data_IF_780821688837
#
_entry.id   IF_780821688837
#
_cell.length_a   1.000
_cell.length_b   1.000
_cell.length_c   1.000
_cell.angle_alpha   90.00
_cell.angle_beta   90.00
_cell.angle_gamma   90.00
#
_symmetry.space_group_name_H-M   'P 1'
#
loop_
_entity.id
_entity.type
_entity.pdbx_description
1 polymer ?
#
# COMPACT_ATOMS: atom_id res chain seq x y z
N UNK A 1 29.46 -11.07 -1.32
CA UNK A 1 30.13 -10.38 -0.06
C UNK A 1 29.28 -10.97 1.00
N UNK A 2 29.52 -11.23 2.23
CA UNK A 2 28.17 -11.65 3.54
C UNK A 2 28.40 -10.55 4.76
N UNK A 3 27.23 -9.62 4.76
CA UNK A 3 27.65 -9.07 5.91
C UNK A 3 27.30 -9.80 7.22
N UNK A 4 27.89 -9.23 8.53
CA UNK A 4 27.23 -10.29 9.78
C UNK A 4 27.01 -8.88 10.65
N UNK A 5 26.65 -8.24 10.36
CA UNK A 5 25.86 -6.85 11.70
C UNK A 5 24.80 -6.67 10.52
N UNK A 6 23.67 -6.30 11.78
CA UNK A 6 22.28 -6.32 11.64
C UNK A 6 22.54 -5.10 10.67
N UNK A 7 21.67 -4.83 9.75
CA UNK A 7 21.06 -4.02 8.58
C UNK A 7 20.28 -3.58 8.66
N UNK A 8 18.95 -3.83 9.94
CA UNK A 8 17.65 -3.33 9.55
C UNK A 8 17.64 -1.56 9.64
N UNK A 9 17.07 -0.75 8.66
CA UNK A 9 16.50 0.21 8.51
C UNK A 9 17.91 0.87 7.86
N UNK A 10 18.70 0.17 7.27
CA UNK A 10 19.62 0.43 6.57
C UNK A 10 19.45 0.87 5.23
N UNK A 11 19.87 1.98 4.25
CA UNK A 11 19.46 1.95 3.06
C UNK A 11 20.56 2.01 2.02
N UNK A 12 20.08 1.42 0.60
CA UNK A 12 21.50 1.07 -0.29
C UNK A 12 20.90 1.25 -1.68
N UNK A 13 21.66 1.48 -2.47
CA UNK A 13 21.91 1.41 -3.92
C UNK A 13 22.54 0.38 -4.39
N UNK A 14 22.58 0.08 -5.85
CA UNK A 14 23.71 -0.54 -6.65
C UNK A 14 24.16 0.29 -7.60
N UNK A 15 25.68 0.53 -7.76
CA UNK A 15 26.25 0.77 -8.47
C UNK A 15 26.22 0.11 -10.05
N UNK A 16 25.94 0.57 -11.34
CA UNK A 16 26.16 -0.54 -12.09
C UNK A 16 26.20 0.33 -13.28
N UNK A 17 27.92 -0.67 -13.88
CA UNK A 17 28.22 0.18 -14.83
C UNK A 17 27.45 -0.25 -16.36
N UNK A 18 27.17 0.64 -17.22
CA UNK A 18 26.71 0.10 -18.39
C UNK A 18 27.21 1.28 -19.32
N UNK A 19 27.52 0.37 -20.29
CA UNK A 19 28.16 1.53 -21.62
C UNK A 19 29.60 2.14 -21.02
N UNK A 20 30.29 1.53 -20.17
CA UNK A 20 31.05 2.24 -19.23
C UNK A 20 30.66 3.64 -18.42
N UNK A 21 29.41 3.66 -18.61
CA UNK A 21 28.93 5.02 -17.36
C UNK A 21 28.41 4.14 -16.25
N UNK A 22 28.76 4.87 -14.90
CA UNK A 22 28.35 4.36 -13.61
C UNK A 22 27.03 5.20 -13.27
N UNK A 23 25.76 4.25 -12.89
CA UNK A 23 24.59 4.90 -12.72
C UNK A 23 24.28 4.26 -11.56
N UNK A 24 23.77 4.50 -10.28
CA UNK A 24 22.71 4.67 -9.51
C UNK A 24 21.22 3.60 -10.14
N UNK A 25 20.89 2.28 -9.43
CA UNK A 25 20.56 1.66 -9.40
C UNK A 25 19.55 0.92 -7.96
N UNK A 26 18.18 1.24 -7.52
CA UNK A 26 17.21 0.48 -6.76
C UNK A 26 17.55 -0.78 -7.09
N UNK A 27 17.43 -1.38 -5.85
CA UNK A 27 17.13 -3.15 -6.26
C UNK A 27 15.89 -3.67 -6.48
N UNK A 28 15.79 -4.55 -7.97
CA UNK A 28 14.76 -5.29 -8.42
C UNK A 28 14.17 -6.08 -7.34
N UNK A 29 15.02 -6.76 -6.71
CA UNK A 29 14.19 -7.83 -5.94
C UNK A 29 14.09 -7.19 -4.02
N UNK A 30 14.04 -5.55 -4.54
CA UNK A 30 14.00 -4.84 -2.86
C UNK A 30 12.60 -5.61 -2.76
N UNK A 31 12.22 -5.70 -1.39
CA UNK A 31 10.91 -5.67 -0.90
C UNK A 31 10.24 -4.38 -0.13
N UNK A 32 11.40 -3.46 0.40
CA UNK A 32 11.16 -1.79 0.87
C UNK A 32 11.94 -0.72 0.36
N UNK A 33 11.04 0.52 -0.15
CA UNK A 33 11.93 1.48 -0.24
C UNK A 33 11.59 3.04 1.00
N UNK A 34 12.37 3.69 0.48
CA UNK A 34 12.19 5.29 1.08
C UNK A 34 11.53 6.10 0.36
N UNK A 35 10.96 7.21 0.54
CA UNK A 35 10.16 7.99 -0.05
C UNK A 35 10.53 8.08 -1.55
N UNK A 36 9.52 8.22 -2.83
CA UNK A 36 10.13 8.49 -4.04
C UNK A 36 10.79 7.26 -4.42
N UNK A 37 10.97 6.20 -4.09
CA UNK A 37 12.23 5.12 -4.54
C UNK A 37 13.42 5.87 -4.81
N UNK A 38 13.80 6.76 -3.86
CA UNK A 38 15.02 6.43 -3.85
C UNK A 38 16.26 5.91 -3.56
N UNK A 39 15.81 4.90 -2.59
CA UNK A 39 16.65 4.11 -1.85
C UNK A 39 16.35 2.69 -2.18
N UNK A 40 16.31 1.72 -1.68
CA UNK A 40 15.85 0.45 -1.27
C UNK A 40 16.33 0.31 -0.03
N UNK A 41 15.43 -0.21 1.30
CA UNK A 41 15.97 -0.36 1.96
C UNK A 41 15.98 -1.59 2.62
N UNK A 42 16.37 -1.98 3.79
CA UNK A 42 16.58 -3.66 4.31
C UNK A 42 15.51 -3.62 5.56
N UNK A 43 14.58 -4.58 5.79
CA UNK A 43 13.59 -4.75 6.69
C UNK A 43 13.41 -6.24 6.77
N UNK A 44 13.03 -6.27 8.17
CA UNK A 44 13.00 -7.79 9.23
C UNK A 44 11.53 -8.05 8.41
N UNK A 45 11.13 -8.87 7.55
CA UNK A 45 9.83 -9.18 6.82
C UNK A 45 8.88 -10.04 7.98
N UNK A 46 9.63 -10.55 9.16
CA UNK A 46 8.91 -11.70 10.45
C UNK A 46 8.19 -10.30 11.16
N UNK A 47 9.02 -9.19 10.94
CA UNK A 47 8.17 -8.01 11.89
C UNK A 47 6.58 -7.92 11.14
N UNK A 48 6.35 -7.99 9.49
CA UNK A 48 5.02 -7.83 9.25
C UNK A 48 4.43 -9.01 9.09
N UNK A 49 3.23 -9.05 10.11
CA UNK A 49 2.42 -10.04 10.24
C UNK A 49 1.19 -9.79 9.82
N UNK A 50 0.52 -10.78 8.95
CA UNK A 50 -1.24 -10.25 8.56
C UNK A 50 -1.78 -11.36 9.44
N UNK A 51 -2.62 -10.98 10.00
CA UNK A 51 -3.69 -11.47 10.92
C UNK A 51 -4.25 -12.38 10.35
N UNK A 52 -3.87 -13.53 11.24
CA UNK A 52 -4.34 -15.11 10.54
C UNK A 52 -6.17 -14.86 10.82
N UNK A 53 -6.79 -13.94 9.99
CA UNK A 53 -8.15 -14.45 10.32
C UNK A 53 -8.47 -15.54 9.86
N UNK A 54 -9.23 -16.41 10.08
CA UNK A 54 -10.31 -17.68 8.74
C UNK A 54 -11.17 -17.02 8.20
N UNK A 55 -10.75 -17.33 7.04
CA UNK A 55 -11.57 -16.50 5.87
C UNK A 55 -12.84 -17.70 5.61
N UNK A 56 -13.81 -16.88 5.35
CA UNK A 56 -14.66 -17.90 5.07
C UNK A 56 -14.67 -18.77 4.07
N UNK A 57 -14.92 -20.36 3.94
CA UNK A 57 -14.60 -21.09 1.99
C UNK A 57 -15.67 -20.68 1.25
N UNK A 58 -15.17 -20.39 0.11
CA UNK A 58 -16.12 -19.99 -0.36
C UNK A 58 -16.36 -22.01 -1.50
N UNK A 59 -17.84 -21.53 -1.70
CA UNK A 59 -18.14 -23.27 -2.25
C UNK A 59 -17.88 -23.05 -3.89
N UNK A 60 -17.76 -22.13 -4.77
CA UNK A 60 -17.41 -22.08 -5.92
C UNK A 60 -16.89 -20.25 -6.31
N UNK A 61 -16.02 -20.31 -7.23
CA UNK A 61 -15.33 -19.16 -7.64
C UNK A 61 -16.52 -18.24 -8.35
N UNK A 62 -17.64 -18.64 -8.89
CA UNK A 62 -18.91 -18.04 -9.52
C UNK A 62 -19.26 -17.32 -7.87
N UNK A 63 -19.19 -17.74 -6.83
CA UNK A 63 -19.95 -16.73 -6.11
C UNK A 63 -19.29 -15.54 -5.41
N UNK A 64 -17.78 -15.37 -5.95
CA UNK A 64 -17.07 -14.09 -5.89
C UNK A 64 -18.16 -13.02 -6.48
N UNK A 65 -18.13 -11.63 -5.23
CA UNK A 65 -18.75 -10.69 -5.62
C UNK A 65 -17.76 -9.93 -5.79
N UNK A 66 -16.83 -9.16 -6.53
CA UNK A 66 -15.98 -8.13 -6.19
C UNK A 66 -15.82 -7.39 -6.63
N UNK A 67 -15.65 -6.02 -5.81
CA UNK A 67 -15.50 -4.77 -5.80
C UNK A 67 -13.99 -4.26 -5.85
N UNK A 68 -14.21 -3.36 -7.23
CA UNK A 68 -12.95 -3.12 -7.33
C UNK A 68 -12.47 -1.63 -7.04
N UNK A 69 -11.36 -1.38 -6.66
CA UNK A 69 -11.26 0.21 -6.29
C UNK A 69 -10.07 0.83 -5.64
N UNK A 70 -9.50 2.21 -6.24
CA UNK A 70 -8.21 2.65 -5.85
C UNK A 70 -8.22 3.47 -4.31
N UNK A 71 -6.83 2.66 -3.71
CA UNK A 71 -6.85 3.01 -2.54
C UNK A 71 -7.02 4.86 -2.84
N UNK A 72 -6.72 5.68 -3.10
CA UNK A 72 -6.92 7.30 -3.23
C UNK A 72 -8.27 7.05 -3.25
N UNK A 73 -8.76 7.07 -4.53
CA UNK A 73 -10.13 7.90 -4.56
C UNK A 73 -11.34 6.77 -4.18
N UNK A 74 -11.73 6.26 -3.25
CA UNK A 74 -12.56 5.79 -2.39
C UNK A 74 -12.71 6.67 -1.30
N UNK A 75 -11.83 7.21 -1.08
CA UNK A 75 -11.82 8.36 0.16
C UNK A 75 -11.47 9.21 0.45
N UNK A 76 -11.62 10.45 -1.42
CA UNK A 76 -10.80 11.40 -1.26
C UNK A 76 -11.68 12.73 -1.43
N UNK A 77 -13.56 12.23 -1.53
CA UNK A 77 -14.84 12.75 -1.81
C UNK A 77 -15.07 13.97 -0.15
N UNK A 78 -14.79 15.17 -0.19
CA UNK A 78 -14.91 16.01 0.76
C UNK A 78 -16.20 15.42 1.82
N UNK A 79 -16.28 15.82 2.81
CA UNK A 79 -17.22 15.81 3.87
C UNK A 79 -17.57 14.38 4.34
N UNK A 80 -17.23 13.19 3.41
CA UNK A 80 -17.57 12.04 4.01
C UNK A 80 -17.17 11.54 5.67
N UNK A 81 -16.11 11.82 6.01
CA UNK A 81 -15.55 12.07 7.40
C UNK A 81 -14.36 11.05 7.63
N UNK A 82 -13.52 10.84 6.75
CA UNK A 82 -12.33 10.20 6.86
C UNK A 82 -11.13 11.23 6.75
N UNK A 83 -10.49 11.12 7.92
CA UNK A 83 -9.32 11.56 8.23
C UNK A 83 -8.15 11.67 7.73
N UNK A 84 -7.80 10.84 7.17
CA UNK A 84 -6.39 10.57 6.18
C UNK A 84 -7.00 9.71 5.04
N UNK A 85 -7.61 10.73 4.40
CA UNK A 85 -7.96 10.33 2.57
C UNK A 85 -7.41 9.96 1.93
N UNK A 86 -7.37 8.97 0.92
CA UNK A 86 -6.52 8.70 -0.26
C UNK A 86 -5.51 7.47 0.35
N UNK A 87 -5.44 7.37 1.74
CA UNK A 87 -4.29 6.57 2.26
C UNK A 87 -4.79 5.20 2.68
N UNK A 88 -3.89 4.05 2.86
CA UNK A 88 -4.67 2.72 3.53
C UNK A 88 -4.87 2.79 4.68
N UNK A 89 -4.61 3.90 5.98
CA UNK A 89 -5.59 3.51 7.08
C UNK A 89 -6.82 4.33 6.97
N UNK A 90 -7.01 5.60 6.06
CA UNK A 90 -8.22 6.05 5.94
C UNK A 90 -9.22 5.19 5.09
N UNK A 91 -8.88 4.09 4.17
CA UNK A 91 -9.67 3.05 3.54
C UNK A 91 -10.55 2.02 4.58
N UNK A 92 -10.07 2.32 5.56
CA UNK A 92 -10.90 1.43 6.60
C UNK A 92 -11.32 2.17 7.94
N UNK A 93 -11.01 3.28 7.73
CA UNK A 93 -11.69 4.19 9.22
C UNK A 93 -13.30 4.36 9.22
N UNK A 94 -13.22 4.40 9.75
CA UNK A 94 -15.00 4.33 10.93
C UNK A 94 -15.10 5.36 11.80
N UNK A 95 -16.07 6.27 11.36
CA UNK A 95 -16.69 6.89 12.74
C UNK A 95 -18.06 7.22 12.56
N UNK A 96 -18.38 7.81 13.14
CA UNK A 96 -20.19 8.32 13.60
C UNK A 96 -20.67 8.89 12.00
N UNK A 97 -19.75 9.69 11.33
CA UNK A 97 -20.28 10.69 10.32
C UNK A 97 -20.37 9.16 8.89
N UNK A 98 -18.94 8.44 8.66
CA UNK A 98 -18.76 7.28 7.88
C UNK A 98 -20.23 6.37 8.16
N UNK A 99 -20.97 5.82 8.94
CA UNK A 99 -21.64 5.37 9.30
C UNK A 99 -23.35 5.94 9.47
N UNK A 100 -23.16 7.42 9.95
CA UNK A 100 -24.50 7.65 9.75
C UNK A 100 -24.72 7.96 7.79
N UNK A 101 -23.80 8.32 7.09
CA UNK A 101 -23.89 8.78 5.41
C UNK A 101 -23.50 7.57 4.69
N UNK A 102 -23.59 6.17 5.53
CA UNK A 102 -23.18 5.04 4.86
C UNK A 102 -21.76 4.80 3.84
N UNK A 103 -21.04 5.81 4.46
CA UNK A 103 -19.82 6.60 3.45
C UNK A 103 -18.96 5.55 3.41
N UNK A 104 -17.49 5.30 2.92
CA UNK A 104 -16.30 4.85 3.05
C UNK A 104 -16.24 3.51 2.98
N UNK A 105 -15.45 2.70 3.80
CA UNK A 105 -15.67 1.60 4.41
C UNK A 105 -16.88 0.84 4.70
N UNK A 106 -17.70 1.66 6.09
CA UNK A 106 -19.32 1.66 6.28
C UNK A 106 -20.47 1.15 5.13
N UNK A 107 -19.97 1.23 3.60
CA UNK A 107 -20.46 1.74 2.55
C UNK A 107 -19.76 0.10 2.24
N UNK A 108 -19.53 -0.48 1.86
CA UNK A 108 -18.20 -1.50 1.79
C UNK A 108 -19.00 -2.80 2.70
N UNK A 109 -19.55 -2.55 3.40
CA UNK A 109 -20.26 -3.92 4.56
C UNK A 109 -21.95 -3.79 4.17
N UNK A 110 -22.43 -3.06 3.25
CA UNK A 110 -23.65 -3.06 3.05
C UNK A 110 -23.87 -3.67 1.79
N UNK A 111 -22.68 -3.55 0.83
CA UNK A 111 -23.27 -3.75 -0.83
C UNK A 111 -23.07 -5.59 -0.59
N UNK A 112 -22.44 -6.78 0.52
CA UNK A 112 -22.57 -7.94 0.52
C UNK A 112 -21.76 -8.47 -0.60
N UNK A 113 -20.67 -7.71 -0.97
CA UNK A 113 -19.43 -7.91 -1.63
C UNK A 113 -18.64 -9.16 -0.85
N UNK A 114 -18.26 -9.97 -1.57
CA UNK A 114 -17.04 -10.98 -0.77
C UNK A 114 -15.50 -10.83 -0.83
N UNK A 115 -14.82 -9.87 -1.99
CA UNK A 115 -14.06 -9.35 -2.03
C UNK A 115 -13.64 -8.20 -2.65
N UNK A 116 -12.42 -7.31 -2.22
CA UNK A 116 -11.92 -6.11 -2.42
C UNK A 116 -10.86 -6.14 -3.39
N UNK A 117 -11.13 -5.69 -4.45
CA UNK A 117 -9.76 -5.56 -5.42
C UNK A 117 -9.34 -4.23 -5.44
N UNK A 118 -8.13 -4.38 -5.14
CA UNK A 118 -7.25 -2.79 -4.88
C UNK A 118 -6.62 -2.39 -6.49
N UNK A 119 -6.98 -1.33 -7.03
CA UNK A 119 -6.31 -0.89 -7.97
C UNK A 119 -4.88 -1.31 -7.45
N UNK A 120 -3.37 -1.38 -8.17
CA UNK A 120 -2.44 -1.16 -8.08
C UNK A 120 -1.77 -0.46 -6.82
N UNK A 121 -0.69 -1.15 -5.70
CA UNK A 121 -0.71 -0.53 -5.27
C UNK A 121 0.73 -1.17 -4.80
N UNK A 122 1.50 -1.52 -5.53
CA UNK A 122 3.04 -1.35 -6.37
C UNK A 122 3.53 0.01 -6.43
N UNK A 123 4.41 0.36 -5.78
CA UNK A 123 5.40 1.68 -6.28
C UNK A 123 5.49 1.80 -7.76
N UNK A 124 4.66 3.10 -8.14
CA UNK A 124 4.57 3.33 -9.23
C UNK A 124 5.55 5.14 -9.66
N UNK A 125 5.37 5.12 -10.91
CA UNK A 125 6.49 6.35 -10.65
C UNK A 125 4.93 7.62 -11.00
N UNK A 126 5.61 8.75 -11.39
CA UNK A 126 4.66 10.48 -11.63
C UNK A 126 4.62 10.82 -10.56
N UNK A 127 3.83 10.26 -9.67
CA UNK A 127 3.96 10.68 -8.18
C UNK A 127 4.53 11.16 -7.00
N UNK A 128 4.94 12.39 -6.31
CA UNK A 128 5.16 12.49 -5.25
C UNK A 128 4.62 12.55 -4.11
N UNK A 129 5.60 10.61 -3.25
CA UNK A 129 5.28 10.25 -2.21
C UNK A 129 4.57 11.31 -1.38
N UNK A 130 5.89 12.63 -0.81
CA UNK A 130 5.58 13.59 0.27
C UNK A 130 4.41 14.54 -0.08
N UNK A 131 4.37 14.52 -1.64
CA UNK A 131 3.03 15.72 -2.18
C UNK A 131 2.13 14.79 -2.96
N UNK A 132 1.16 13.89 -2.34
CA UNK A 132 0.71 12.89 -3.58
C UNK A 132 -0.51 13.58 -4.18
N UNK A 133 -1.16 14.37 -3.57
CA UNK A 133 -2.12 14.99 -4.16
C UNK A 133 -2.46 15.94 -6.12
N UNK A 134 -0.89 16.53 -6.09
CA UNK A 134 -0.28 17.23 -7.13
C UNK A 134 -0.50 16.81 -7.84
N UNK A 135 -0.48 14.98 -8.24
CA UNK A 135 -0.53 14.24 -9.65
C UNK A 135 -1.48 13.58 -9.50
N UNK A 136 -1.84 13.01 -10.43
CA UNK A 136 -2.94 11.97 -10.56
C UNK A 136 -2.09 10.48 -11.35
N UNK A 137 -1.95 9.35 -10.48
CA UNK A 137 -2.05 8.09 -10.91
C UNK A 137 -2.82 7.04 -10.40
N UNK A 138 -2.80 6.13 -11.72
CA UNK A 138 -3.71 5.11 -11.61
C UNK A 138 -3.19 4.22 -11.03
N UNK A 139 -1.88 3.66 -11.52
CA UNK A 139 -0.42 2.98 -10.53
C UNK A 139 -0.47 2.13 -11.58
N UNK A 140 -0.51 1.91 -13.25
CA UNK A 140 -0.31 1.03 -14.21
C UNK A 140 0.97 1.16 -14.58
N UNK A 141 1.91 2.05 -14.36
CA UNK A 141 3.35 2.46 -14.60
C UNK A 141 4.42 2.05 -13.17
N UNK A 142 3.96 0.40 -12.75
CA UNK A 142 5.22 0.36 -11.55
C UNK A 142 6.51 1.03 -11.98
N UNK A 143 7.56 1.41 -10.80
CA UNK A 143 8.93 1.23 -11.12
C UNK A 143 9.58 0.22 -10.03
N UNK A 144 8.54 -0.10 -9.31
CA UNK A 144 8.92 -1.43 -8.42
C UNK A 144 8.10 -2.45 -7.98
N UNK A 145 8.01 -3.58 -8.82
CA UNK A 145 7.03 -4.75 -8.40
C UNK A 145 6.27 -5.17 -7.08
N UNK A 146 7.97 -5.17 -6.85
CA UNK A 146 7.76 -5.84 -4.67
C UNK A 146 7.66 -4.45 -3.72
N UNK A 147 7.73 -3.15 -4.18
CA UNK A 147 7.22 -2.59 -3.13
C UNK A 147 6.06 -2.06 -3.30
N UNK A 148 5.75 -1.65 -1.96
CA UNK A 148 4.17 -0.81 -1.67
C UNK A 148 4.48 0.62 -2.27
N UNK A 149 3.34 1.17 -2.40
CA UNK A 149 3.25 2.48 -3.17
C UNK A 149 3.29 3.25 -2.24
N UNK A 150 4.28 4.40 -1.92
CA UNK A 150 4.32 5.56 -0.15
C UNK A 150 3.46 6.75 -0.56
N UNK A 151 2.95 6.41 -1.93
CA UNK A 151 1.66 8.18 -1.28
C UNK A 151 0.40 7.35 -0.78
N UNK A 152 -0.19 6.15 -0.92
CA UNK A 152 -0.73 5.74 0.10
C UNK A 152 -0.78 5.37 1.59
N UNK A 153 0.36 5.24 2.17
CA UNK A 153 0.84 5.57 3.39
C UNK A 153 0.78 7.06 3.68
N UNK A 154 1.05 6.95 5.83
CA UNK A 154 1.34 8.65 6.35
C UNK A 154 2.70 8.58 6.18
N UNK A 155 3.29 7.67 5.80
CA UNK A 155 5.09 7.73 6.70
C UNK A 155 5.56 7.20 5.39
N UNK A 156 5.80 7.92 4.68
CA UNK A 156 6.19 7.46 3.00
C UNK A 156 7.68 7.10 3.48
N UNK A 157 8.44 7.96 4.07
CA UNK A 157 10.07 7.80 4.21
C UNK A 157 9.97 6.87 5.45
N UNK A 158 9.33 6.27 6.27
CA UNK A 158 9.21 4.57 6.51
C UNK A 158 9.02 3.70 5.79
N UNK A 159 10.00 2.93 5.67
CA UNK A 159 9.76 1.77 4.42
C UNK A 159 9.36 0.43 5.29
N UNK A 160 8.95 0.50 6.92
CA UNK A 160 7.85 -0.60 7.39
C UNK A 160 6.49 0.53 7.44
N UNK A 161 6.03 1.32 7.19
CA UNK A 161 4.91 2.55 7.69
C UNK A 161 4.19 1.85 6.57
N UNK A 162 4.42 2.20 5.10
CA UNK A 162 3.30 1.37 4.18
C UNK A 162 3.53 -0.33 4.40
N UNK A 163 3.66 -0.69 4.47
CA UNK A 163 3.53 -2.20 5.04
C UNK A 163 2.64 -2.73 6.28
N UNK A 164 2.74 -1.58 7.14
CA UNK A 164 2.28 -1.91 8.37
C UNK A 164 0.45 -1.20 7.86
N UNK A 165 0.61 -0.20 7.30
CA UNK A 165 -0.97 0.26 7.58
C UNK A 165 -1.43 -0.31 6.15
N UNK A 166 -0.66 -1.24 4.89
CA UNK A 166 -1.80 -2.06 4.03
C UNK A 166 -2.32 -3.39 4.86
N UNK A 167 -1.30 -3.94 5.86
CA UNK A 167 -1.43 -4.85 7.11
C UNK A 167 -2.69 -4.92 7.38
N UNK A 168 -2.88 -3.51 8.37
CA UNK A 168 -3.90 -3.39 9.08
C UNK A 168 -5.42 -3.02 7.74
N UNK A 169 -5.29 -2.23 6.57
CA UNK A 169 -5.90 -2.71 6.17
C UNK A 169 -6.50 -3.95 5.86
N UNK A 170 -5.62 -4.88 5.41
CA UNK A 170 -6.26 -6.85 5.20
C UNK A 170 -6.75 -6.94 6.41
N UNK A 171 -6.31 -6.63 7.55
CA UNK A 171 -6.90 -7.18 8.85
C UNK A 171 -8.60 -6.43 9.11
N UNK A 172 -8.83 -5.31 8.70
CA UNK A 172 -9.69 -4.75 8.77
C UNK A 172 -11.12 -5.57 8.21
N UNK A 173 -10.82 -5.91 6.61
CA UNK A 173 -11.18 -6.39 5.29
C UNK A 173 -11.90 -7.69 6.11
N UNK A 174 -10.38 -8.92 6.50
CA UNK A 174 -10.84 -10.30 6.76
C UNK A 174 -11.73 -9.98 7.85
N UNK A 175 -11.77 -9.30 8.89
CA UNK A 175 -13.00 -9.16 9.86
C UNK A 175 -14.47 -8.87 9.62
N UNK A 176 -14.76 -8.80 8.44
CA UNK A 176 -16.09 -8.09 7.96
C UNK A 176 -16.43 -9.48 7.22
#
# INVERSE_FOLDING_TARGET
>A
YTILENLENATYVYLVRVNGVWRESIDPYGTASIENSRRSAVVDLDKIRVCDVPLPKMTSACDAIIYETSVRDFTMQKGIGVTMPGKFRGFVEENEITKQQCSGFSYLKTLGITHIQLMPVTDFGSVDENYPLMHYNWGYDPVQYRVLEGSFSTEPANPYGRMFELTKLIEECHKQ
#
